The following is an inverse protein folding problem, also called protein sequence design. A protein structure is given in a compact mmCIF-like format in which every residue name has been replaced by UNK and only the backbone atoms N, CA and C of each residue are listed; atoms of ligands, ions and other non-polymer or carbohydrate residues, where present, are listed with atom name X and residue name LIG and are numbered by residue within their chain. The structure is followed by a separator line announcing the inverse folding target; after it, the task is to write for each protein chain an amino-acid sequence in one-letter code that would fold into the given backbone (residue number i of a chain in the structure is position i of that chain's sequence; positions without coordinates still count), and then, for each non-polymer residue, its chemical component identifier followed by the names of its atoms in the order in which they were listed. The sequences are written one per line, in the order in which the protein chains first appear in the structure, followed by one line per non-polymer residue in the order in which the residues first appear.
data_IF_594691649388
#
_entry.id   IF_594691649388
#
_cell.length_a   1.000
_cell.length_b   1.000
_cell.length_c   1.000
_cell.angle_alpha   90.00
_cell.angle_beta   90.00
_cell.angle_gamma   90.00
#
_symmetry.space_group_name_H-M   'P 1'
#
loop_
_entity.id
_entity.type
_entity.pdbx_description
1 polymer ?
#
# COMPACT_ATOMS: atom_id res chain seq x y z
N UNK A 1 -14.89 2.17 8.12
CA UNK A 1 -14.30 2.42 6.74
C UNK A 1 -14.37 1.12 5.90
N UNK A 2 -14.51 0.84 5.32
CA UNK A 2 -14.13 -0.22 4.64
C UNK A 2 -13.16 -0.20 3.41
N UNK A 3 -12.11 -0.46 3.70
CA UNK A 3 -10.87 -0.01 2.84
C UNK A 3 -11.04 -0.84 1.71
N UNK A 4 -11.11 -2.24 1.89
CA UNK A 4 -11.31 -2.82 0.10
C UNK A 4 -12.57 -2.76 -0.44
N UNK A 5 -13.71 -2.21 0.21
CA UNK A 5 -14.83 -1.43 -0.92
C UNK A 5 -14.03 -0.19 -1.92
N UNK A 6 -13.18 0.71 -0.93
CA UNK A 6 -12.60 1.92 -1.24
C UNK A 6 -11.61 1.38 -2.54
N UNK A 7 -10.79 0.82 -2.44
CA UNK A 7 -9.70 0.41 -3.35
C UNK A 7 -10.51 -0.53 -4.41
N UNK A 8 -11.91 -1.50 -4.17
CA UNK A 8 -12.51 -1.55 -5.53
C UNK A 8 -12.92 -0.77 -5.88
N UNK A 9 -13.13 0.66 -5.93
CA UNK A 9 -14.14 1.85 -6.41
C UNK A 9 -13.05 2.07 -7.49
N UNK A 10 -11.88 2.83 -6.39
CA UNK A 10 -10.53 3.50 -7.38
C UNK A 10 -10.20 2.76 -8.72
N UNK A 11 -9.99 1.53 -8.41
CA UNK A 11 -9.65 0.77 -9.70
C UNK A 11 -10.95 0.16 -10.64
N UNK A 12 -11.58 0.59 -10.24
CA UNK A 12 -12.79 0.10 -11.18
C UNK A 12 -12.96 1.43 -11.74
N UNK A 13 -12.50 2.67 -11.31
CA UNK A 13 -13.12 4.01 -12.14
C UNK A 13 -11.71 4.50 -13.08
N UNK A 14 -10.74 3.45 -12.69
CA UNK A 14 -9.39 4.19 -13.14
C UNK A 14 -8.65 2.80 -14.31
N UNK A 15 -9.38 1.85 -13.98
CA UNK A 15 -8.71 0.95 -14.67
C UNK A 15 -7.03 0.74 -14.58
N UNK A 16 -6.73 0.78 -13.64
CA UNK A 16 -5.14 0.46 -12.76
C UNK A 16 -5.54 -0.07 -11.61
N UNK A 17 -4.03 -0.93 -10.98
CA UNK A 17 -4.18 -0.76 -9.65
C UNK A 17 -2.54 -0.44 -9.54
N UNK A 18 -1.84 0.38 -10.73
CA UNK A 18 -0.81 0.42 -10.68
C UNK A 18 -0.85 1.87 -9.63
N UNK A 19 0.00 2.33 -8.05
CA UNK A 19 0.07 3.43 -7.80
C UNK A 19 0.40 4.44 -7.95
N UNK A 20 1.59 4.44 -9.06
CA UNK A 20 2.25 5.37 -9.81
C UNK A 20 1.30 6.12 -11.14
N UNK A 21 -0.17 5.38 -11.57
CA UNK A 21 -0.68 5.73 -12.80
C UNK A 21 -2.00 6.36 -11.79
N UNK A 22 -2.54 5.91 -10.66
CA UNK A 22 -3.29 6.03 -10.18
C UNK A 22 -2.78 7.48 -9.55
N UNK A 23 -1.84 8.11 -9.04
CA UNK A 23 -1.08 9.01 -8.32
C UNK A 23 -1.69 10.39 -9.59
N UNK A 24 -1.02 9.90 -10.90
CA UNK A 24 -1.11 10.63 -11.88
C UNK A 24 -2.60 11.00 -12.07
N UNK A 25 -3.76 10.17 -12.58
CA UNK A 25 -5.09 10.06 -13.00
C UNK A 25 -5.87 11.15 -11.88
N UNK A 26 -5.12 11.49 -10.27
CA UNK A 26 -5.66 12.08 -9.29
C UNK A 26 -4.81 13.58 -9.01
N UNK A 27 -4.14 13.56 -10.47
CA UNK A 27 -3.68 14.91 -9.86
C UNK A 27 -2.63 14.84 -8.68
N UNK A 28 -1.71 14.21 -8.52
CA UNK A 28 -1.06 14.01 -6.97
C UNK A 28 0.11 13.67 -7.93
N UNK A 29 1.15 14.74 -7.57
CA UNK A 29 2.47 14.91 -8.16
C UNK A 29 3.43 14.05 -7.21
N UNK A 30 4.04 13.12 -7.97
CA UNK A 30 4.92 12.27 -7.62
C UNK A 30 6.16 12.99 -7.45
N UNK A 31 7.13 13.14 -6.67
CA UNK A 31 8.26 13.12 -6.72
C UNK A 31 9.21 11.95 -6.18
N UNK A 32 10.72 12.21 -7.04
CA UNK A 32 11.82 11.28 -6.51
C UNK A 32 12.84 12.00 -5.96
N UNK A 33 13.38 10.85 -4.48
CA UNK A 33 14.24 12.10 -4.01
C UNK A 33 15.24 11.12 -3.46
N UNK A 34 16.24 11.16 -3.35
CA UNK A 34 17.49 10.73 -1.77
C UNK A 34 16.99 10.77 -0.53
N UNK A 35 16.24 10.37 -0.17
CA UNK A 35 15.73 10.48 1.63
C UNK A 35 16.63 9.66 2.25
N UNK A 36 18.04 9.17 2.63
CA UNK A 36 18.58 8.44 3.26
C UNK A 36 17.88 7.35 4.05
N UNK A 37 18.18 7.29 5.15
CA UNK A 37 18.51 5.80 5.56
C UNK A 37 17.17 6.00 6.81
N UNK A 38 16.47 6.89 7.22
CA UNK A 38 15.40 7.18 7.95
C UNK A 38 14.13 7.85 7.71
N UNK A 39 14.00 7.76 6.47
CA UNK A 39 12.58 8.42 5.55
C UNK A 39 12.40 7.81 4.18
N UNK A 40 11.36 6.66 4.37
CA UNK A 40 10.88 6.21 3.20
C UNK A 40 10.05 6.72 1.56
N UNK A 41 9.41 7.67 2.65
CA UNK A 41 8.42 8.73 1.47
C UNK A 41 7.42 9.59 2.48
N UNK A 42 7.14 10.29 2.00
CA UNK A 42 5.95 11.51 2.54
C UNK A 42 5.20 11.37 1.89
N UNK A 43 3.57 12.35 2.17
CA UNK A 43 2.99 12.85 1.79
C UNK A 43 2.34 14.10 2.42
N UNK A 44 2.43 15.27 1.49
CA UNK A 44 1.52 16.32 2.07
C UNK A 44 0.83 17.58 0.62
N UNK A 45 0.21 17.96 1.52
CA UNK A 45 -1.13 19.44 0.49
C UNK A 45 -0.10 20.74 0.79
N UNK A 46 -0.08 21.18 -0.32
CA UNK A 46 0.73 22.46 -0.17
C UNK A 46 -0.35 23.60 -1.49
N UNK A 47 -0.32 24.81 -1.06
CA UNK A 47 -1.34 25.30 -2.01
C UNK A 47 -2.43 24.82 -3.17
N UNK A 48 -3.53 23.64 -2.24
CA UNK A 48 -4.38 23.28 -3.31
C UNK A 48 -3.51 21.94 -3.89
N UNK A 49 -2.43 21.96 -4.47
CA UNK A 49 -1.20 20.69 -4.65
C UNK A 49 -1.11 19.67 -3.90
N UNK A 50 -1.45 18.40 -4.30
CA UNK A 50 -0.92 17.42 -3.09
C UNK A 50 0.14 16.62 -4.04
N UNK A 51 1.39 16.31 -2.81
CA UNK A 51 2.55 15.44 -3.16
C UNK A 51 2.60 13.79 -2.73
N UNK A 52 3.39 13.21 -3.70
CA UNK A 52 3.90 11.48 -2.89
C UNK A 52 5.64 12.09 -2.84
N UNK A 53 6.56 12.06 -2.15
CA UNK A 53 7.95 12.15 -1.96
C UNK A 53 8.04 10.63 -2.13
N UNK A 54 9.02 9.88 -2.96
CA UNK A 54 9.47 9.03 -2.74
C UNK A 54 10.99 8.38 -2.39
N UNK A 55 11.28 7.84 -1.53
CA UNK A 55 12.51 7.46 -1.44
C UNK A 55 13.63 6.79 -2.71
N UNK A 56 14.42 7.32 -3.34
CA UNK A 56 15.00 6.33 -4.47
C UNK A 56 16.20 5.37 -4.19
N UNK A 57 16.61 5.69 -3.05
CA UNK A 57 17.53 4.76 -2.08
C UNK A 57 16.96 3.87 -1.89
N UNK A 58 15.35 2.91 -2.16
CA UNK A 58 14.45 1.84 -1.97
C UNK A 58 14.86 0.88 -3.23
N UNK A 59 14.98 -0.32 -3.08
CA UNK A 59 14.66 -1.06 -4.16
C UNK A 59 13.34 -0.59 -4.62
N UNK A 60 13.22 -1.13 -5.73
CA UNK A 60 11.38 -1.01 -6.90
C UNK A 60 10.36 -1.14 -5.87
N UNK A 61 10.20 -2.10 -5.56
CA UNK A 61 9.43 -3.12 -5.22
C UNK A 61 8.72 -1.89 -3.45
N UNK A 62 9.76 -1.76 -2.82
CA UNK A 62 9.49 -0.12 -1.34
C UNK A 62 9.25 0.68 -1.89
N UNK A 63 9.72 1.38 -3.53
CA UNK A 63 9.58 2.45 -3.61
C UNK A 63 7.91 2.34 -4.11
N UNK A 64 7.47 1.19 -4.44
CA UNK A 64 5.93 0.75 -5.43
C UNK A 64 4.94 0.54 -3.89
N UNK A 65 5.27 -0.12 -2.83
CA UNK A 65 4.76 0.08 -1.71
C UNK A 65 4.39 1.09 -0.74
N UNK A 66 5.54 2.28 -1.02
CA UNK A 66 5.46 3.20 -0.60
C UNK A 66 4.46 4.31 -1.26
N UNK A 67 4.83 4.53 -2.89
CA UNK A 67 3.49 5.36 -3.64
C UNK A 67 1.91 4.66 -3.09
N UNK A 68 1.55 3.33 -2.85
CA UNK A 68 0.64 2.64 -2.84
C UNK A 68 0.40 3.10 -1.00
N UNK A 69 1.33 3.34 -0.22
CA UNK A 69 1.02 3.58 1.11
C UNK A 69 0.38 5.17 1.40
N UNK A 70 1.30 6.23 0.28
CA UNK A 70 0.92 7.52 0.74
C UNK A 70 -0.14 7.87 0.01
N UNK A 71 -0.64 6.99 -1.36
CA UNK A 71 -1.58 7.25 -2.16
C UNK A 71 -3.03 6.95 -0.97
N UNK A 72 -3.08 5.99 0.14
CA UNK A 72 -3.82 5.74 0.72
C UNK A 72 -3.80 6.84 1.79
N UNK A 73 -2.83 8.15 2.54
CA UNK A 73 -3.20 9.11 3.16
C UNK A 73 -3.99 10.44 2.39
N UNK A 74 -3.62 10.25 0.82
CA UNK A 74 -4.92 11.10 -0.28
C UNK A 74 -5.93 10.96 0.19
N UNK A 75 -6.35 9.58 -0.05
CA UNK A 75 -7.77 8.74 -0.23
C UNK A 75 -8.53 8.37 0.89
N UNK A 76 -7.90 8.55 2.13
CA UNK A 76 -8.60 8.17 3.07
C UNK A 76 -8.26 9.22 4.50
N UNK A 77 -7.51 9.70 4.07
CA UNK A 77 -7.31 10.75 5.50
C UNK A 77 -7.24 12.26 5.12
N UNK A 78 -7.67 12.32 3.93
CA UNK A 78 -7.97 13.81 3.10
C UNK A 78 -8.41 15.14 4.63
N UNK A 79 -9.38 14.94 5.22
CA UNK A 79 -10.11 15.97 6.56
C UNK A 79 -9.03 16.27 7.24
N UNK A 80 -7.93 15.37 7.53
CA UNK A 80 -7.44 15.39 9.06
C UNK A 80 -5.91 16.98 8.32
N UNK A 81 -5.94 17.26 7.38
CA UNK A 81 -5.16 18.09 7.36
C UNK A 81 -3.86 18.15 7.43
N UNK A 82 -2.95 17.02 8.23
CA UNK A 82 -2.05 16.55 8.57
C UNK A 82 -0.79 16.08 7.61
N UNK A 83 0.50 16.49 7.76
CA UNK A 83 1.38 15.96 6.84
C UNK A 83 2.03 14.23 7.44
N UNK A 84 1.92 13.99 6.41
CA UNK A 84 2.10 12.00 6.90
C UNK A 84 3.76 11.97 6.36
N UNK A 85 4.76 11.93 7.29
CA UNK A 85 5.96 11.07 7.12
C UNK A 85 6.27 9.67 7.50
N UNK A 86 6.42 9.08 6.20
CA UNK A 86 6.96 7.39 6.50
C UNK A 86 8.62 7.67 6.76
N UNK A 87 8.79 7.10 7.92
CA UNK A 87 10.02 6.67 8.42
C UNK A 87 10.61 5.57 8.44
N UNK A 88 11.55 5.32 8.81
CA UNK A 88 11.55 3.30 8.94
C UNK A 88 10.67 2.68 10.30
N UNK A 89 9.89 3.47 10.53
CA UNK A 89 8.60 3.42 11.66
C UNK A 89 7.39 2.59 10.78
N UNK A 90 7.57 1.88 9.76
CA UNK A 90 6.51 1.48 9.07
C UNK A 90 5.62 0.66 10.15
N UNK A 91 6.28 0.41 10.86
CA UNK A 91 5.33 -0.70 11.82
C UNK A 91 4.57 0.58 13.16
N UNK A 92 4.52 1.86 12.88
CA UNK A 92 3.71 2.45 13.71
C UNK A 92 1.93 1.79 13.90
N UNK A 93 1.99 1.74 15.61
CA UNK A 93 0.58 1.12 15.72
C UNK A 93 -0.70 2.17 15.46
N UNK A 94 -0.06 3.51 15.01
CA UNK A 94 -1.54 4.43 14.62
C UNK A 94 -2.58 3.34 13.69
N UNK A 95 -3.53 3.57 13.84
CA UNK A 95 -5.15 3.44 13.21
C UNK A 95 -4.93 4.08 11.44
N UNK A 96 -4.57 5.22 11.47
CA UNK A 96 -4.36 5.77 9.83
C UNK A 96 -2.95 4.77 9.43
N UNK A 97 -2.21 4.48 9.61
CA UNK A 97 -0.95 3.96 9.13
C UNK A 97 -1.44 2.10 9.28
N UNK A 98 -2.15 1.88 10.07
CA UNK A 98 -2.48 0.60 9.57
C UNK A 98 -3.58 0.58 8.61
N UNK A 99 -4.41 1.42 8.53
CA UNK A 99 -5.64 1.50 7.28
C UNK A 99 -4.54 1.89 6.06
N UNK A 100 -4.04 2.66 6.18
CA UNK A 100 -2.87 2.57 4.33
C UNK A 100 -2.53 1.89 4.24
N UNK A 101 -1.58 0.65 5.11
CA UNK A 101 -0.75 -0.55 5.05
C UNK A 101 -1.60 -1.26 4.71
N UNK A 102 -3.13 -1.65 4.66
CA UNK A 102 -3.90 -2.45 4.64
C UNK A 102 -4.18 -1.96 2.83
N UNK A 103 -4.93 -0.42 2.77
CA UNK A 103 -5.01 0.03 1.66
C UNK A 103 -3.86 -0.55 0.51
N UNK A 104 -2.55 -0.12 1.05
CA UNK A 104 -1.46 -0.42 -0.38
C UNK A 104 -1.61 -2.25 -0.67
N UNK A 105 -1.47 -3.16 0.32
CA UNK A 105 -1.68 -4.43 -0.25
C UNK A 105 -3.02 -4.60 -1.40
N UNK A 106 -4.06 -4.20 -0.65
CA UNK A 106 -5.33 -4.71 -1.25
C UNK A 106 -5.38 -4.00 -2.79
N UNK A 107 -4.82 -2.44 -2.82
CA UNK A 107 -4.73 -2.11 -4.16
C UNK A 107 -3.69 -2.71 -4.95
N UNK A 108 -1.87 -3.47 -4.31
CA UNK A 108 -1.14 -4.10 -5.08
C UNK A 108 -1.40 -5.41 -5.39
N UNK A 109 -2.50 -6.28 -4.62
CA UNK A 109 -2.45 -7.81 -4.70
C UNK A 109 -3.81 -7.85 -5.53
N UNK A 110 -4.27 -6.47 -6.13
CA UNK A 110 -5.68 -6.97 -6.76
C UNK A 110 -5.74 -7.72 -7.88
N UNK A 111 -6.87 -8.41 -8.05
CA UNK A 111 -7.42 -10.03 -9.13
C UNK A 111 -6.16 -10.58 -8.96
N UNK A 112 -5.43 -10.60 -7.93
CA UNK A 112 -4.72 -12.08 -7.36
C UNK A 112 -5.35 -12.70 -6.24
N UNK A 113 -4.49 -14.10 -6.24
CA UNK A 113 -5.35 -15.34 -5.12
C UNK A 113 -3.67 -15.95 -4.85
N UNK A 114 -3.99 -15.73 -3.55
CA UNK A 114 -3.13 -16.92 -2.98
C UNK A 114 -2.78 -18.19 -3.62
N UNK A 115 -2.09 -19.15 -3.87
CA UNK A 115 -1.80 -20.35 -4.22
C UNK A 115 -1.54 -21.49 -2.67
N UNK A 116 -2.41 -22.62 -2.43
CA UNK A 116 -2.19 -23.54 -1.97
C UNK A 116 -0.58 -23.85 -1.70
N UNK A 117 -0.31 -23.42 -0.24
CA UNK A 117 0.87 -23.90 0.64
C UNK A 117 1.30 -22.27 0.49
N UNK A 118 0.75 -20.98 -0.24
CA UNK A 118 1.33 -19.85 0.27
C UNK A 118 1.04 -19.51 1.12
N UNK A 119 2.36 -18.82 2.23
CA UNK A 119 2.53 -17.85 3.22
C UNK A 119 2.17 -16.17 3.00
N UNK A 120 1.57 -15.68 3.81
CA UNK A 120 1.61 -14.25 3.93
C UNK A 120 2.84 -13.66 2.44
N UNK A 121 3.82 -14.04 3.78
CA UNK A 121 5.30 -13.40 2.22
C UNK A 121 5.73 -14.22 1.37
N UNK A 122 5.61 -15.07 0.93
CA UNK A 122 5.48 -15.59 -0.12
C UNK A 122 4.40 -15.14 -1.22
N UNK A 123 3.69 -15.00 -0.75
CA UNK A 123 2.16 -14.41 -1.61
C UNK A 123 2.84 -13.55 -1.97
N UNK A 124 3.00 -11.92 -1.07
CA UNK A 124 3.58 -10.90 -1.34
C UNK A 124 4.72 -10.68 -2.07
N UNK A 125 5.56 -11.46 -1.78
CA UNK A 125 7.09 -11.43 -2.58
C UNK A 125 6.80 -12.13 -4.47
N UNK A 126 6.05 -13.03 -4.57
CA UNK A 126 5.45 -13.56 -6.09
C UNK A 126 4.28 -12.40 -6.76
N UNK A 127 3.92 -11.42 -5.96
CA UNK A 127 3.63 -10.09 -6.40
C UNK A 127 4.54 -8.86 -6.94
N UNK A 128 5.66 -8.76 -6.24
CA UNK A 128 6.53 -7.38 -5.95
C UNK A 128 6.13 -7.03 -5.05
N UNK A 129 5.82 -7.30 -4.01
CA UNK A 129 5.29 -6.57 -2.68
C UNK A 129 6.86 -7.10 -1.59
N UNK A 130 7.29 -6.03 -0.90
CA UNK A 130 8.48 -6.89 0.40
C UNK A 130 7.67 -7.49 0.94
N UNK A 131 8.27 -9.03 1.60
CA UNK A 131 7.40 -9.67 2.76
C UNK A 131 7.74 -9.69 3.87
N UNK A 132 8.28 -7.97 4.35
CA UNK A 132 8.62 -6.81 5.51
C UNK A 132 7.03 -6.63 6.03
N UNK A 133 5.69 -6.14 4.72
CA UNK A 133 4.61 -5.66 5.10
C UNK A 133 3.89 -6.97 5.01
N UNK A 134 4.13 -7.60 5.03
CA UNK A 134 2.97 -8.95 4.57
C UNK A 134 2.35 -9.28 6.29
N UNK A 135 2.38 -9.08 7.50
CA UNK A 135 2.29 -8.88 8.46
C UNK A 135 1.17 -7.90 9.07
N UNK A 136 0.56 -7.04 7.23
CA UNK A 136 -0.66 -6.02 7.14
C UNK A 136 -1.80 -6.63 6.42
N UNK A 137 -1.13 -8.10 6.17
CA UNK A 137 -2.34 -8.35 5.12
C UNK A 137 -3.54 -8.97 6.28
N UNK A 138 -4.79 -8.59 6.36
CA UNK A 138 -6.00 -9.55 7.05
C UNK A 138 -5.67 -10.54 7.04
N UNK A 139 -6.26 -10.81 8.24
CA UNK A 139 -6.36 -12.11 8.67
C UNK A 139 -7.36 -13.31 7.76
N UNK A 140 -8.22 -12.60 7.67
CA UNK A 140 -9.32 -13.51 6.35
C UNK A 140 -8.90 -14.28 4.92
N UNK A 141 -7.80 -13.78 4.72
CA UNK A 141 -6.88 -14.07 3.74
C UNK A 141 -6.21 -15.10 3.40
N UNK A 142 -5.86 -15.00 4.58
CA UNK A 142 -4.41 -16.05 5.04
C UNK A 142 -5.53 -17.50 5.80
N UNK A 143 -6.49 -17.72 6.28
CA UNK A 143 -7.24 -18.72 6.85
C UNK A 143 -8.12 -19.52 6.34
N UNK A 144 -8.16 -18.57 5.10
CA UNK A 144 -8.93 -19.22 3.98
C UNK A 144 -7.47 -20.68 3.03
N UNK A 145 -6.82 -20.25 2.76
CA UNK A 145 -5.65 -20.70 2.12
C UNK A 145 -4.94 -22.10 3.64
N UNK A 146 -5.05 -22.18 4.52
CA UNK A 146 -4.99 -23.05 5.74
C UNK A 146 -6.18 -23.83 5.29
N UNK A 147 -7.45 -23.75 5.86
CA UNK A 147 -8.78 -24.03 5.53
C UNK A 147 -8.94 -24.82 4.63
N UNK A 148 -8.68 -24.68 2.96
CA UNK A 148 -8.48 -25.29 1.86
C UNK A 148 -7.53 -26.74 2.03
N UNK A 149 -6.18 -26.60 2.24
CA UNK A 149 -5.46 -27.12 2.87
C UNK A 149 -5.36 -28.68 3.36
N UNK A 150 -5.78 -27.82 4.61
CA UNK A 150 -6.85 -29.28 5.36
C UNK A 150 -8.08 -29.78 4.95
N UNK A 151 -8.68 -29.44 4.43
CA UNK A 151 -9.87 -29.68 3.58
C UNK A 151 -9.33 -30.73 2.59
N UNK A 152 -8.55 -30.44 1.97
CA UNK A 152 -7.74 -31.77 0.88
C UNK A 152 -6.81 -32.55 1.18
N UNK A 153 -6.77 -32.88 2.45
CA UNK A 153 -6.02 -33.50 3.02
C UNK A 153 -7.05 -34.95 3.68
#
# INVERSE_FOLDING_TARGET
MDVENIVSKLIRKYKTNCPFQLAQRLNIIVKQARLGNSTRGFYYRKLRRRYIVINTDLPFEWQRFVCAHELAHDRLHTGTGHFFIERNTLFSVGKFERQANEFALRLLLDSTEALPGDTKESYCMRHGIPPDVAKFLPDGDANDIEREHDAAL
#
